data_IF_711858558738
#
_entry.id   IF_711858558738
#
_cell.length_a   1.000
_cell.length_b   1.000
_cell.length_c   1.000
_cell.angle_alpha   90.00
_cell.angle_beta   90.00
_cell.angle_gamma   90.00
#
_symmetry.space_group_name_H-M   'P 1'
#
loop_
_entity.id
_entity.type
_entity.pdbx_description
1 polymer ?
#
# COMPACT_ATOMS: atom_id res chain seq x y z
N UNK A 1 38.55 17.17 -55.06
CA UNK A 1 38.28 18.53 -54.23
C UNK A 1 36.75 18.31 -53.99
N UNK A 2 35.90 18.21 -55.21
CA UNK A 2 34.54 17.97 -54.98
C UNK A 2 34.05 17.27 -54.02
N UNK A 3 34.19 15.97 -54.41
CA UNK A 3 34.16 14.68 -53.36
C UNK A 3 33.70 15.17 -51.87
N UNK A 4 34.38 15.77 -51.32
CA UNK A 4 34.84 16.58 -49.81
C UNK A 4 33.82 17.39 -49.58
N UNK A 5 33.63 18.03 -50.28
CA UNK A 5 32.47 19.08 -50.12
C UNK A 5 31.03 18.71 -50.23
N UNK A 6 30.97 17.94 -50.71
CA UNK A 6 29.51 17.01 -50.64
C UNK A 6 29.59 15.62 -49.37
N UNK A 7 30.59 15.27 -49.18
CA UNK A 7 30.41 14.59 -48.06
C UNK A 7 30.50 15.14 -46.63
N UNK A 8 30.93 16.46 -46.38
CA UNK A 8 30.70 17.22 -45.11
C UNK A 8 29.46 18.19 -45.76
N UNK A 9 28.70 18.15 -46.63
CA UNK A 9 27.35 18.76 -46.16
C UNK A 9 26.02 17.68 -46.15
N UNK A 10 26.73 16.58 -46.56
CA UNK A 10 25.93 15.29 -46.17
C UNK A 10 26.11 15.12 -44.59
N UNK A 11 27.71 14.80 -44.22
CA UNK A 11 27.04 14.55 -42.99
C UNK A 11 26.42 16.29 -41.57
N UNK A 12 26.52 16.85 -42.21
CA UNK A 12 26.23 18.33 -41.59
C UNK A 12 24.78 18.10 -42.08
N UNK A 13 23.86 17.89 -42.71
CA UNK A 13 22.50 17.43 -42.90
C UNK A 13 22.06 16.17 -41.76
N UNK A 14 23.04 15.38 -41.83
CA UNK A 14 22.42 14.24 -41.08
C UNK A 14 22.32 14.19 -40.00
N UNK A 15 23.00 15.29 -39.00
CA UNK A 15 23.53 15.68 -37.85
C UNK A 15 22.26 16.50 -37.58
N UNK A 16 21.57 17.75 -38.70
CA UNK A 16 21.18 18.40 -38.03
C UNK A 16 19.67 17.72 -37.79
N UNK A 17 19.41 16.83 -38.81
CA UNK A 17 17.91 15.82 -38.49
C UNK A 17 18.26 14.92 -37.46
N UNK A 18 18.94 14.59 -37.13
CA UNK A 18 19.25 14.00 -35.72
C UNK A 18 18.72 14.85 -34.68
N UNK A 19 19.46 16.11 -34.56
CA UNK A 19 19.24 17.23 -33.65
C UNK A 19 17.74 17.64 -33.80
N UNK A 20 16.85 17.28 -34.45
CA UNK A 20 15.71 18.10 -35.07
C UNK A 20 14.85 16.75 -34.68
N UNK A 21 15.37 15.61 -35.05
CA UNK A 21 14.24 14.57 -34.90
C UNK A 21 14.50 14.40 -33.04
N UNK A 22 15.62 14.60 -32.17
CA UNK A 22 16.12 14.13 -30.66
C UNK A 22 14.97 15.48 -30.60
N UNK A 23 15.13 16.59 -30.39
CA UNK A 23 13.95 17.69 -29.82
C UNK A 23 12.82 17.75 -30.17
N UNK A 24 12.43 16.92 -31.42
CA UNK A 24 10.97 16.58 -31.61
C UNK A 24 10.26 15.29 -30.52
N UNK A 25 11.50 14.09 -30.24
CA UNK A 25 10.94 13.26 -29.65
C UNK A 25 10.79 13.44 -28.36
N UNK A 26 11.82 14.51 -27.72
CA UNK A 26 12.05 15.26 -26.10
C UNK A 26 10.66 16.07 -26.45
N UNK A 27 10.17 16.93 -26.82
CA UNK A 27 9.46 17.56 -26.83
C UNK A 27 7.88 16.98 -26.69
N UNK A 28 7.76 15.78 -27.90
CA UNK A 28 6.47 15.23 -27.95
C UNK A 28 6.41 14.10 -26.73
N UNK A 29 7.31 13.50 -26.44
CA UNK A 29 7.36 12.65 -25.36
C UNK A 29 6.58 13.85 -23.64
N UNK A 30 7.33 14.94 -23.76
CA UNK A 30 7.38 16.45 -22.94
C UNK A 30 5.57 16.39 -22.72
N UNK A 31 5.28 16.66 -24.15
CA UNK A 31 4.04 17.03 -24.38
C UNK A 31 2.29 15.88 -23.87
N UNK A 32 3.26 14.60 -24.11
CA UNK A 32 2.09 13.42 -24.02
C UNK A 32 2.60 12.43 -22.18
N UNK A 33 3.36 13.13 -21.95
CA UNK A 33 3.63 12.89 -20.59
C UNK A 33 3.68 13.92 -19.60
N UNK A 34 3.79 15.30 -20.23
CA UNK A 34 3.34 16.39 -19.09
C UNK A 34 1.56 16.52 -18.68
N UNK A 35 1.47 15.97 -17.63
CA UNK A 35 0.21 16.03 -16.96
C UNK A 35 0.28 17.47 -16.61
N UNK A 36 -0.71 18.58 -17.17
CA UNK A 36 -1.14 19.66 -16.63
C UNK A 36 -0.78 20.01 -15.60
N UNK A 37 0.31 20.74 -14.48
CA UNK A 37 0.63 20.94 -13.24
C UNK A 37 -0.63 21.41 -13.04
N UNK A 38 -1.08 22.52 -14.03
CA UNK A 38 -2.06 23.50 -13.66
C UNK A 38 -3.59 23.16 -13.05
N UNK A 39 -3.84 21.65 -13.51
CA UNK A 39 -5.19 21.17 -13.28
C UNK A 39 -4.98 19.99 -12.03
N UNK A 40 -3.86 20.22 -11.34
CA UNK A 40 -3.92 19.30 -9.94
C UNK A 40 -4.40 19.73 -8.61
N UNK A 41 -4.54 21.09 -8.94
CA UNK A 41 -4.92 22.12 -7.58
C UNK A 41 -6.02 22.81 -7.67
N UNK A 42 -7.07 22.36 -8.05
CA UNK A 42 -8.42 22.53 -7.18
C UNK A 42 -8.74 22.43 -6.55
N UNK A 43 -9.27 23.02 -5.54
CA UNK A 43 -9.68 23.61 -4.36
C UNK A 43 -9.91 22.44 -3.12
N UNK A 44 -10.11 22.85 -2.07
CA UNK A 44 -9.78 21.48 -0.89
C UNK A 44 -11.32 20.84 -0.94
N UNK A 45 -10.89 19.76 -1.76
CA UNK A 45 -12.16 18.83 -2.11
C UNK A 45 -12.27 18.33 -0.72
N UNK A 46 -14.24 17.98 -0.44
CA UNK A 46 -14.39 17.43 1.22
C UNK A 46 -13.96 16.24 1.38
N UNK A 47 -13.61 15.41 2.21
CA UNK A 47 -14.06 14.05 2.27
C UNK A 47 -14.96 13.27 1.74
N UNK A 48 -15.93 14.22 1.70
CA UNK A 48 -17.08 13.27 1.49
C UNK A 48 -17.06 13.08 -0.11
N UNK A 49 -16.42 14.30 -0.79
CA UNK A 49 -16.82 14.20 -2.05
C UNK A 49 -16.12 13.36 -2.79
N UNK A 50 -14.91 12.95 -1.94
CA UNK A 50 -14.06 11.99 -2.62
C UNK A 50 -14.46 10.33 -1.86
N UNK A 51 -15.42 10.68 -1.21
CA UNK A 51 -16.00 9.20 -1.19
C UNK A 51 -17.05 8.92 -1.69
N UNK A 52 -17.85 10.20 -2.14
CA UNK A 52 -19.09 9.83 -3.24
C UNK A 52 -18.20 9.09 -4.54
N UNK A 53 -17.37 9.95 -5.08
CA UNK A 53 -16.57 10.12 -6.39
C UNK A 53 -15.95 8.06 -6.54
N UNK A 54 -15.46 7.91 -5.37
CA UNK A 54 -14.90 6.42 -5.08
C UNK A 54 -16.20 5.44 -4.77
N UNK A 55 -17.20 5.77 -4.50
CA UNK A 55 -18.53 5.05 -4.67
C UNK A 55 -19.15 5.20 -5.88
N UNK A 56 -19.12 6.09 -6.59
CA UNK A 56 -19.16 5.97 -8.35
C UNK A 56 -18.81 5.12 -8.77
N UNK A 57 -17.28 5.57 -8.84
CA UNK A 57 -16.16 5.04 -9.53
C UNK A 57 -16.02 2.82 -9.53
N UNK A 58 -16.09 2.82 -8.00
CA UNK A 58 -16.41 1.30 -7.61
C UNK A 58 -17.51 0.69 -7.21
N UNK A 59 -18.73 1.12 -8.01
CA UNK A 59 -20.35 0.58 -7.66
C UNK A 59 -20.41 -0.36 -7.69
N UNK A 60 -19.60 -1.07 -9.18
CA UNK A 60 -19.72 -2.92 -8.84
C UNK A 60 -19.12 -3.66 -7.90
N UNK A 61 -17.95 -3.28 -7.38
CA UNK A 61 -16.80 -3.83 -6.15
C UNK A 61 -18.05 -3.25 -4.85
N UNK A 62 -18.87 -2.04 -4.70
CA UNK A 62 -19.63 -1.76 -3.75
C UNK A 62 -20.58 -2.94 -3.91
N UNK A 63 -21.29 -3.37 -4.50
CA UNK A 63 -22.44 -3.70 -4.84
C UNK A 63 -22.06 -5.70 -4.10
N UNK A 64 -20.72 -5.94 -5.07
CA UNK A 64 -20.19 -7.30 -4.65
C UNK A 64 -19.89 -7.35 -3.20
N UNK A 65 -19.71 -6.06 -2.65
CA UNK A 65 -19.09 -6.38 -1.25
C UNK A 65 -20.43 -6.28 -0.31
N UNK A 66 -21.82 -5.53 -0.38
CA UNK A 66 -22.43 -6.17 -0.01
C UNK A 66 -23.41 -7.39 0.03
N UNK A 67 -23.42 -7.75 -1.28
CA UNK A 67 -23.51 -8.93 -1.32
C UNK A 67 -22.84 -10.21 -0.42
N UNK A 68 -21.63 -9.90 -0.80
CA UNK A 68 -20.79 -10.57 0.12
C UNK A 68 -21.37 -10.51 1.39
N UNK A 69 -21.16 -9.76 2.38
CA UNK A 69 -21.76 -9.37 3.67
C UNK A 69 -23.13 -10.00 4.46
N UNK A 70 -23.71 -9.84 3.07
CA UNK A 70 -25.40 -10.56 3.80
C UNK A 70 -24.95 -12.51 3.46
N UNK A 71 -24.36 -12.66 2.85
CA UNK A 71 -24.22 -14.08 2.11
C UNK A 71 -23.12 -14.54 3.21
N UNK A 72 -22.35 -14.14 3.76
CA UNK A 72 -21.73 -14.24 4.66
C UNK A 72 -22.00 -14.54 6.35
N UNK A 73 -23.16 -13.31 6.27
CA UNK A 73 -23.50 -13.69 7.72
C UNK A 73 -24.90 -14.44 8.21
N UNK A 74 -25.54 -14.67 7.15
CA UNK A 74 -26.48 -16.16 6.60
C UNK A 74 -25.82 -17.04 6.88
N UNK A 75 -24.42 -17.68 6.14
CA UNK A 75 -23.82 -18.61 6.42
C UNK A 75 -23.19 -18.87 7.59
N UNK A 76 -23.07 -17.69 8.11
CA UNK A 76 -22.36 -17.82 10.03
C UNK A 76 -23.05 -17.66 11.06
N UNK A 77 -24.32 -16.83 10.29
CA UNK A 77 -25.80 -17.51 11.43
C UNK A 77 -25.85 -19.29 11.45
N UNK A 78 -25.97 -19.52 10.34
CA UNK A 78 -26.32 -21.19 10.33
C UNK A 78 -24.74 -22.22 10.97
N UNK A 79 -23.41 -21.85 10.76
CA UNK A 79 -22.62 -22.37 11.83
C UNK A 79 -22.84 -22.20 13.12
N UNK A 80 -23.05 -21.22 13.48
CA UNK A 80 -23.09 -20.77 14.85
C UNK A 80 -24.53 -21.84 15.77
N UNK A 81 -25.60 -21.42 15.12
CA UNK A 81 -26.78 -22.85 15.11
C UNK A 81 -26.18 -24.20 15.82
N UNK A 82 -25.89 -24.79 14.18
CA UNK A 82 -24.69 -26.07 13.90
C UNK A 82 -24.05 -26.26 15.26
N UNK A 83 -23.22 -25.16 15.34
CA UNK A 83 -22.35 -25.64 17.12
C UNK A 83 -23.30 -25.34 18.47
N UNK A 84 -24.39 -24.79 18.11
CA UNK A 84 -25.00 -25.43 19.16
C UNK A 84 -25.72 -26.73 19.24
N UNK A 85 -26.07 -27.02 18.24
CA UNK A 85 -26.93 -28.32 18.41
C UNK A 85 -26.13 -29.64 18.48
N UNK A 86 -26.01 -30.22 19.47
CA UNK A 86 -24.74 -32.07 19.62
C UNK A 86 -25.24 -32.87 18.53
N UNK A 87 -26.16 -32.67 17.20
CA UNK A 87 -26.11 -34.05 16.25
C UNK A 87 -24.81 -33.21 15.60
N UNK A 88 -23.50 -33.58 15.39
CA UNK A 88 -22.41 -33.51 15.04
C UNK A 88 -22.22 -34.22 13.04
N UNK A 89 -23.76 -34.10 12.82
CA UNK A 89 -23.65 -34.76 11.19
C UNK A 89 -23.91 -33.53 9.97
N UNK A 90 -23.62 -32.51 10.03
CA UNK A 90 -23.51 -32.14 8.57
C UNK A 90 -22.52 -32.18 7.93
N UNK A 91 -22.50 -32.64 7.45
CA UNK A 91 -21.26 -33.40 6.12
C UNK A 91 -21.12 -31.85 5.23
N UNK A 92 -21.52 -30.70 4.91
CA UNK A 92 -21.39 -29.96 4.40
C UNK A 92 -21.03 -28.52 4.63
N UNK A 93 -19.87 -28.46 5.46
CA UNK A 93 -19.91 -26.81 5.82
C UNK A 93 -19.48 -26.10 4.73
N UNK A 94 -20.07 -24.59 4.87
CA UNK A 94 -19.15 -23.66 4.01
C UNK A 94 -18.00 -23.90 3.94
N UNK A 95 -17.44 -23.70 2.35
CA UNK A 95 -16.16 -23.54 2.18
C UNK A 95 -15.02 -21.80 2.95
N UNK A 96 -14.02 -21.86 3.53
CA UNK A 96 -13.52 -20.69 3.94
C UNK A 96 -12.34 -20.12 3.38
N UNK A 97 -11.72 -19.29 3.54
CA UNK A 97 -10.23 -18.58 3.59
C UNK A 97 -10.32 -17.86 5.16
N UNK A 98 -8.75 -18.49 5.55
CA UNK A 98 -8.80 -18.21 6.77
C UNK A 98 -7.37 -17.85 6.63
N UNK A 99 -6.94 -16.13 7.04
CA UNK A 99 -5.93 -15.28 7.11
C UNK A 99 -5.63 -15.36 8.48
N UNK A 100 -4.03 -15.57 8.53
CA UNK A 100 -3.57 -15.48 10.11
C UNK A 100 -2.15 -14.25 9.66
N UNK A 101 -2.74 -12.94 10.05
CA UNK A 101 -2.10 -11.83 10.37
C UNK A 101 -0.67 -12.60 11.45
N UNK A 102 0.61 -11.93 10.78
CA UNK A 102 1.78 -12.32 11.39
C UNK A 102 1.93 -11.23 12.60
N UNK A 103 1.52 -11.37 13.81
CA UNK A 103 1.19 -10.78 14.61
C UNK A 103 2.61 -10.21 15.78
N UNK A 104 3.54 -10.94 15.41
CA UNK A 104 4.81 -10.74 15.31
C UNK A 104 5.42 -9.22 14.43
N UNK A 105 4.55 -9.08 13.72
CA UNK A 105 4.98 -8.07 12.92
C UNK A 105 4.55 -6.73 13.31
N UNK A 106 5.14 -5.30 12.61
CA UNK A 106 4.27 -4.37 12.88
C UNK A 106 3.15 -4.39 12.15
N UNK A 107 2.13 -3.48 12.64
CA UNK A 107 0.90 -3.63 12.01
C UNK A 107 0.52 -3.26 10.88
N UNK A 108 1.59 -2.07 9.88
CA UNK A 108 1.12 -2.48 8.16
C UNK A 108 2.05 -3.80 7.59
N UNK A 109 2.27 -4.70 8.25
CA UNK A 109 2.73 -5.73 7.48
C UNK A 109 1.11 -6.85 7.39
N UNK A 110 0.37 -6.33 8.56
CA UNK A 110 -0.58 -7.51 8.92
C UNK A 110 -2.12 -7.52 8.28
N UNK A 111 -1.86 -5.88 7.69
CA UNK A 111 -3.05 -5.41 6.69
C UNK A 111 -2.89 -6.56 5.05
N UNK A 112 -1.86 -6.02 4.67
CA UNK A 112 -1.83 -7.30 3.18
C UNK A 112 -2.54 -8.43 3.46
N UNK A 113 -1.91 -9.43 3.93
CA UNK A 113 -2.69 -10.64 4.11
C UNK A 113 -4.17 -10.47 4.46
N UNK A 114 -4.97 -10.09 5.21
CA UNK A 114 -6.37 -9.91 5.09
C UNK A 114 -7.29 -9.21 4.01
N UNK A 115 -6.57 -8.14 3.30
CA UNK A 115 -6.66 -7.54 2.44
C UNK A 115 -7.07 -9.15 1.21
N UNK A 116 -5.77 -9.07 0.80
CA UNK A 116 -5.49 -10.94 0.09
C UNK A 116 -6.33 -11.87 0.30
N UNK A 117 -6.72 -12.13 1.49
CA UNK A 117 -7.64 -13.43 1.88
C UNK A 117 -9.21 -12.48 1.56
N UNK A 118 -9.56 -11.65 1.54
CA UNK A 118 -10.88 -11.14 1.22
C UNK A 118 -10.54 -11.05 -0.42
N UNK A 119 -9.57 -10.64 -0.90
CA UNK A 119 -9.72 -10.98 -2.33
C UNK A 119 -10.36 -12.53 -2.66
N UNK A 120 -9.30 -13.53 -2.22
CA UNK A 120 -9.28 -14.73 -2.44
C UNK A 120 -10.88 -15.18 -1.95
N UNK A 121 -10.87 -15.05 -1.25
CA UNK A 121 -12.67 -14.89 -0.71
C UNK A 121 -13.94 -14.96 -1.28
N UNK A 122 -13.77 -13.80 -2.02
CA UNK A 122 -14.30 -13.36 -3.47
C UNK A 122 -14.07 -14.17 -4.72
N UNK A 123 -13.02 -14.38 -4.84
CA UNK A 123 -12.82 -15.14 -5.84
C UNK A 123 -13.42 -16.53 -6.03
N UNK A 124 -13.23 -17.15 -4.95
CA UNK A 124 -13.53 -18.81 -4.90
C UNK A 124 -14.71 -19.18 -4.18
N UNK A 125 -15.72 -17.58 -3.97
CA UNK A 125 -17.09 -17.80 -3.27
C UNK A 125 -17.01 -18.53 -1.59
N UNK A 126 -15.86 -18.10 -0.98
CA UNK A 126 -15.61 -18.84 0.66
C UNK A 126 -16.11 -17.32 1.26
N UNK A 127 -16.27 -17.95 2.40
CA UNK A 127 -16.36 -16.98 3.67
C UNK A 127 -14.83 -16.68 4.62
N UNK A 128 -14.47 -15.15 4.30
CA UNK A 128 -13.88 -14.65 4.85
C UNK A 128 -13.59 -14.89 6.52
N UNK A 129 -12.35 -15.47 6.79
CA UNK A 129 -11.87 -15.55 8.72
C UNK A 129 -10.29 -15.07 8.77
N UNK A 130 -10.30 -13.99 10.13
CA UNK A 130 -9.27 -13.64 10.66
C UNK A 130 -9.27 -14.62 11.67
N UNK A 131 -7.69 -15.51 11.61
CA UNK A 131 -7.22 -15.25 13.10
C UNK A 131 -6.31 -14.89 13.87
N UNK A 132 -6.31 -15.37 15.00
CA UNK A 132 -5.21 -14.64 16.19
C UNK A 132 -5.18 -13.25 16.02
N UNK A 133 -6.02 -12.53 15.34
CA UNK A 133 -6.51 -10.79 15.91
C UNK A 133 -7.46 -10.65 16.19
N UNK A 134 -6.92 -10.82 18.13
CA UNK A 134 -7.95 -10.72 18.86
C UNK A 134 -8.69 -9.33 18.69
N UNK A 135 -8.03 -8.18 19.35
CA UNK A 135 -8.13 -7.02 19.08
C UNK A 135 -8.66 -6.04 17.63
N UNK A 136 -8.86 -6.54 16.77
CA UNK A 136 -9.28 -6.12 15.20
C UNK A 136 -10.57 -5.62 15.45
N UNK A 137 -11.25 -6.46 16.33
CA UNK A 137 -12.98 -5.16 16.53
C UNK A 137 -13.24 -4.37 17.72
N UNK A 138 -11.60 -4.25 18.12
CA UNK A 138 -11.21 -2.97 19.10
C UNK A 138 -10.81 -1.64 18.42
N UNK A 139 -10.63 -1.64 16.94
CA UNK A 139 -9.54 -0.75 16.02
C UNK A 139 -10.73 -0.88 15.06
N UNK A 140 -11.44 -1.38 14.13
CA UNK A 140 -12.48 -1.66 12.84
C UNK A 140 -13.60 -2.26 13.33
N UNK A 141 -14.75 -1.05 12.62
CA UNK A 141 -15.64 -1.49 12.24
C UNK A 141 -16.19 -2.53 11.96
N UNK A 142 -16.91 -3.29 12.39
CA UNK A 142 -17.60 -4.99 12.27
C UNK A 142 -18.65 -4.98 10.94
N UNK A 143 -18.09 -4.89 9.81
CA UNK A 143 -19.15 -5.28 8.95
C UNK A 143 -19.92 -7.13 8.68
N UNK A 144 -19.15 -7.55 9.26
CA UNK A 144 -19.53 -8.77 9.25
C UNK A 144 -18.65 -9.71 10.14
N UNK A 145 -19.21 -11.00 10.59
CA UNK A 145 -18.81 -12.07 11.68
C UNK A 145 -17.04 -12.82 11.04
N UNK A 146 -15.74 -12.02 11.54
CA UNK A 146 -14.78 -12.50 10.78
C UNK A 146 -13.42 -13.28 11.76
N UNK A 147 -13.98 -13.25 12.91
CA UNK A 147 -13.54 -13.73 14.12
C UNK A 147 -13.65 -15.49 13.85
N UNK A 148 -11.81 -16.21 13.39
CA UNK A 148 -12.22 -17.84 13.41
C UNK A 148 -12.30 -18.81 15.04
N UNK A 149 -12.11 -17.99 15.77
CA UNK A 149 -11.90 -18.37 16.95
C UNK A 149 -13.48 -18.77 17.34
N UNK A 150 -14.53 -18.47 16.55
CA UNK A 150 -15.87 -18.43 16.66
C UNK A 150 -16.27 -20.02 16.03
N UNK A 151 -15.93 -20.29 14.95
CA UNK A 151 -15.95 -21.29 14.06
C UNK A 151 -15.05 -22.62 14.11
N UNK A 152 -13.71 -21.97 14.28
CA UNK A 152 -12.89 -23.15 14.07
C UNK A 152 -12.74 -24.45 14.20
N UNK A 153 -13.94 -24.94 15.95
CA UNK A 153 -14.06 -25.98 15.99
C UNK A 153 -14.74 -26.82 14.96
N UNK A 154 -15.46 -26.38 14.49
CA UNK A 154 -16.22 -27.06 13.21
C UNK A 154 -15.65 -27.65 11.95
N UNK A 155 -14.60 -26.93 12.33
CA UNK A 155 -13.26 -27.29 10.57
C UNK A 155 -12.54 -28.00 11.56
N UNK A 156 -12.52 -28.58 12.23
CA UNK A 156 -11.38 -29.98 13.01
C UNK A 156 -11.51 -30.70 11.85
N UNK A 157 -9.96 -31.20 11.54
CA UNK A 157 -10.01 -32.34 10.61
C UNK A 157 -10.33 -31.97 8.88
N UNK A 158 -10.71 -30.56 8.73
CA UNK A 158 -11.05 -29.94 7.23
C UNK A 158 -9.79 -30.44 6.45
N UNK A 159 -10.18 -30.42 5.51
CA UNK A 159 -8.90 -30.33 4.65
C UNK A 159 -8.58 -28.77 4.29
N UNK A 160 -7.00 -28.44 4.09
CA UNK A 160 -6.82 -27.27 3.85
C UNK A 160 -5.81 -27.09 3.04
N UNK A 161 -5.56 -26.17 2.02
CA UNK A 161 -4.58 -25.76 0.68
C UNK A 161 -4.15 -24.30 1.63
N UNK A 162 -2.85 -24.31 2.14
CA UNK A 162 -2.21 -23.42 2.18
C UNK A 162 -1.23 -22.46 0.74
N UNK A 163 -2.46 -21.36 0.63
CA UNK A 163 -1.66 -20.23 -0.97
C UNK A 163 -0.43 -19.95 -0.45
N UNK A 164 -0.56 -19.41 0.64
CA UNK A 164 0.92 -18.16 0.79
C UNK A 164 1.14 -18.93 2.52
N UNK A 165 2.09 -18.64 2.80
CA UNK A 165 2.93 -18.68 4.58
C UNK A 165 4.56 -18.10 4.31
N UNK A 166 4.81 -17.96 5.72
CA UNK A 166 5.94 -17.05 5.45
C UNK A 166 7.25 -17.86 4.59
N UNK A 167 7.19 -19.13 4.74
CA UNK A 167 8.08 -19.93 3.91
C UNK A 167 8.19 -20.08 2.43
N UNK A 168 6.68 -20.42 2.23
CA UNK A 168 5.89 -21.29 0.86
C UNK A 168 4.96 -20.20 0.05
N UNK A 169 5.01 -20.01 -0.75
CA UNK A 169 4.13 -19.25 -1.68
C UNK A 169 3.48 -20.11 -3.01
N UNK A 170 2.26 -19.94 -2.99
CA UNK A 170 1.79 -20.61 -4.42
C UNK A 170 1.85 -19.85 -5.77
N UNK A 171 2.59 -19.15 -6.28
CA UNK A 171 2.64 -18.24 -7.14
C UNK A 171 2.61 -18.62 -8.39
N UNK A 172 2.88 -19.79 -8.96
CA UNK A 172 2.07 -20.32 -10.06
C UNK A 172 0.61 -20.31 -10.37
N UNK A 173 0.28 -20.73 -9.22
CA UNK A 173 -1.10 -20.93 -8.74
C UNK A 173 -2.13 -20.00 -8.93
N UNK A 174 -1.62 -18.50 -8.06
CA UNK A 174 -1.99 -17.36 -8.12
C UNK A 174 -1.79 -16.32 -9.38
N UNK A 175 -0.89 -16.57 -9.70
CA UNK A 175 -0.26 -15.87 -11.39
C UNK A 175 -1.14 -16.49 -12.10
N UNK A 176 -1.42 -17.89 -12.53
CA UNK A 176 -1.86 -18.43 -13.35
C UNK A 176 -2.73 -19.70 -13.50
N UNK A 177 -2.87 -19.98 -12.43
CA UNK A 177 -4.13 -20.89 -12.11
C UNK A 177 -4.98 -20.45 -11.80
N UNK A 178 -6.40 -21.60 -11.89
CA UNK A 178 -7.23 -21.10 -11.49
C UNK A 178 -7.78 -21.87 -10.37
N UNK A 179 -8.80 -21.26 -9.21
CA UNK A 179 -8.37 -20.65 -8.13
C UNK A 179 -10.05 -21.55 -7.38
N UNK A 180 -11.35 -21.37 -8.55
CA UNK A 180 -11.81 -22.28 -9.35
C UNK A 180 -12.27 -23.78 -9.63
N UNK A 181 -10.62 -24.33 -9.82
CA UNK A 181 -10.35 -25.63 -10.60
C UNK A 181 -11.01 -26.25 -9.16
N UNK A 182 -11.41 -27.96 -9.63
CA UNK A 182 -11.64 -29.15 -8.85
C UNK A 182 -10.26 -29.06 -7.92
N UNK A 183 -9.31 -29.07 -7.94
CA UNK A 183 -8.38 -29.04 -7.09
C UNK A 183 -8.53 -28.24 -6.32
N UNK A 184 -8.65 -27.16 -6.55
CA UNK A 184 -8.59 -26.27 -5.25
C UNK A 184 -9.95 -26.28 -4.32
N UNK A 185 -10.71 -26.53 -5.34
CA UNK A 185 -12.21 -26.71 -4.55
C UNK A 185 -12.55 -27.83 -4.00
N UNK A 186 -11.59 -29.00 -3.79
CA UNK A 186 -11.47 -30.18 -3.10
C UNK A 186 -10.99 -29.96 -1.67
N UNK A 187 -10.10 -28.62 -1.71
CA UNK A 187 -9.96 -28.27 0.09
C UNK A 187 -11.56 -27.43 0.57
N UNK A 188 -11.50 -27.46 2.12
CA UNK A 188 -12.51 -26.85 2.82
C UNK A 188 -12.00 -25.36 3.12
N UNK A 189 -10.68 -25.49 3.36
CA UNK A 189 -9.56 -24.08 4.21
C UNK A 189 -9.08 -23.92 3.20
N UNK A 190 -8.84 -22.37 2.84
CA UNK A 190 -7.76 -21.72 2.18
C UNK A 190 -7.20 -20.94 2.99
N UNK A 191 -6.06 -21.40 2.77
CA UNK A 191 -4.94 -20.78 4.12
C UNK A 191 -4.39 -19.66 3.92
N UNK A 192 -3.62 -18.65 4.27
CA UNK A 192 -3.05 -17.48 4.47
C UNK A 192 -2.26 -17.01 5.32
N UNK A 193 -1.06 -17.25 5.79
CA UNK A 193 -0.15 -16.68 6.60
C UNK A 193 0.95 -15.59 6.03
N UNK A 194 0.63 -14.49 5.73
CA UNK A 194 2.09 -13.85 5.22
C UNK A 194 1.54 -12.38 5.93
N UNK A 195 3.14 -11.70 5.59
CA UNK A 195 2.98 -10.00 6.06
C UNK A 195 3.22 -8.88 5.07
N UNK A 196 3.20 -10.00 4.14
CA UNK A 196 3.63 -9.05 2.70
C UNK A 196 2.27 -9.11 1.69
N UNK A 197 2.21 -8.13 0.17
CA UNK A 197 0.94 -7.75 -0.82
C UNK A 197 0.97 -9.22 -1.35
N UNK A 198 1.02 -10.24 -1.51
CA UNK A 198 1.31 -11.55 -2.09
C UNK A 198 -0.07 -11.53 -3.11
N UNK A 199 -1.32 -10.50 -3.30
CA UNK A 199 -1.70 -11.23 -4.07
C UNK A 199 -1.83 -10.44 -5.64
N UNK A 200 -0.76 -9.44 -5.16
CA UNK A 200 -0.80 -8.98 -6.76
C UNK A 200 -0.88 -9.77 -7.94
N UNK A 201 0.04 -10.79 -8.23
CA UNK A 201 0.10 -11.67 -9.56
C UNK A 201 -1.37 -12.14 -9.98
N UNK A 202 -2.63 -12.05 -8.95
CA UNK A 202 -3.41 -12.39 -9.28
C UNK A 202 -3.95 -11.49 -10.02
N UNK A 203 -3.74 -10.22 -10.30
CA UNK A 203 -4.39 -8.92 -11.33
C UNK A 203 -4.13 -9.28 -12.20
N UNK A 204 -2.96 -10.00 -13.08
CA UNK A 204 -2.47 -10.50 -14.52
C UNK A 204 -2.86 -12.01 -14.75
N UNK A 205 -3.62 -12.82 -13.32
CA UNK A 205 -3.97 -13.69 -13.69
C UNK A 205 -5.13 -14.23 -14.98
N UNK A 206 -4.81 -14.94 -16.25
CA UNK A 206 -5.35 -14.92 -17.15
C UNK A 206 -7.36 -15.49 -16.97
N UNK A 207 -7.73 -15.99 -15.94
CA UNK A 207 -8.71 -16.69 -15.38
C UNK A 207 -9.57 -15.22 -14.80
N UNK A 208 -8.92 -14.43 -14.22
CA UNK A 208 -9.32 -13.23 -13.26
C UNK A 208 -9.17 -12.04 -13.55
N UNK A 209 -8.03 -11.87 -14.57
CA UNK A 209 -7.68 -9.88 -14.86
C UNK A 209 -9.08 -9.40 -15.50
N UNK A 210 -9.99 -9.98 -16.26
CA UNK A 210 -10.87 -9.05 -16.83
C UNK A 210 -11.89 -8.64 -15.54
N UNK A 211 -12.43 -9.79 -15.18
CA UNK A 211 -13.42 -9.80 -13.88
C UNK A 211 -12.25 -8.56 -12.32
N UNK A 212 -11.56 -8.61 -12.31
CA UNK A 212 -10.79 -7.75 -11.26
C UNK A 212 -10.94 -6.49 -11.89
N UNK A 213 -10.27 -6.00 -13.14
CA UNK A 213 -10.43 -4.95 -13.94
C UNK A 213 -12.15 -4.37 -14.44
N UNK A 214 -12.72 -5.02 -14.34
CA UNK A 214 -14.02 -4.76 -14.21
C UNK A 214 -14.70 -4.12 -12.44
N UNK A 215 -14.18 -5.00 -11.93
CA UNK A 215 -14.44 -4.62 -10.08
C UNK A 215 -14.12 -3.38 -9.61
N UNK A 216 -12.72 -3.15 -9.98
CA UNK A 216 -11.41 -2.03 -9.32
C UNK A 216 -10.61 -2.34 -10.39
N UNK A 217 -10.81 -1.01 -11.34
CA UNK A 217 -10.83 -0.28 -12.20
C UNK A 217 -9.20 0.47 -11.94
N UNK A 218 -8.27 0.35 -13.03
CA UNK A 218 -6.79 0.74 -12.15
C UNK A 218 -5.55 -0.24 -11.24
N UNK A 219 -6.22 -1.31 -10.82
CA UNK A 219 -5.37 -2.46 -10.37
C UNK A 219 -5.24 -2.02 -8.52
N UNK A 220 -6.40 -1.10 -8.37
CA UNK A 220 -6.09 -0.59 -6.90
C UNK A 220 -6.40 -1.61 -6.06
N UNK A 221 -6.41 -2.83 -5.81
CA UNK A 221 -6.89 -3.68 -4.86
C UNK A 221 -6.78 -3.26 -3.61
N UNK A 222 -5.87 -2.80 -2.87
CA UNK A 222 -5.26 -2.45 -1.57
C UNK A 222 -6.33 -1.31 -1.42
N UNK A 223 -6.12 -0.35 -1.81
CA UNK A 223 -6.72 0.84 -1.66
C UNK A 223 -8.50 0.49 -2.02
N UNK A 224 -8.71 -0.17 -2.82
CA UNK A 224 -10.74 -0.19 -2.30
C UNK A 224 -10.65 -1.34 -1.64
N UNK A 225 -10.21 -2.45 -1.06
CA UNK A 225 -11.04 -3.37 -0.21
C UNK A 225 -10.46 -2.96 1.53
N UNK A 226 -8.88 -1.75 1.25
CA UNK A 226 -8.78 -1.78 2.59
C UNK A 226 -9.90 -0.45 3.23
N UNK A 227 -10.03 0.47 2.24
CA UNK A 227 -11.66 1.04 2.41
C UNK A 227 -12.66 0.74 2.95
N UNK A 228 -12.88 -0.81 2.92
CA UNK A 228 -14.14 -1.29 3.13
C UNK A 228 -14.02 -2.03 4.75
N UNK A 229 -12.64 -3.33 4.40
CA UNK A 229 -12.54 -3.82 5.43
C UNK A 229 -11.94 -3.06 6.75
N UNK A 230 -11.15 -2.06 6.43
CA UNK A 230 -10.26 -1.29 7.56
C UNK A 230 -10.81 -0.35 8.01
N UNK A 231 -12.06 -0.15 8.43
CA UNK A 231 -12.92 1.19 8.49
C UNK A 231 -12.42 1.03 9.93
N UNK A 232 -11.51 2.29 10.76
CA UNK A 232 -11.42 2.45 11.98
C UNK A 232 -13.04 2.84 12.86
N UNK A 233 -13.28 2.18 14.12
CA UNK A 233 -14.13 2.99 14.70
C UNK A 233 -14.34 4.30 15.05
N UNK A 234 -15.62 4.73 15.19
CA UNK A 234 -16.35 5.97 14.93
C UNK A 234 -14.89 6.75 16.24
N UNK A 235 -14.52 6.36 17.44
CA UNK A 235 -14.38 7.39 18.07
C UNK A 235 -12.68 7.54 17.66
N UNK A 236 -12.39 6.45 16.89
CA UNK A 236 -11.18 6.65 16.68
C UNK A 236 -10.37 7.55 15.16
N UNK A 237 -11.69 7.19 14.10
CA UNK A 237 -12.12 8.47 13.31
C UNK A 237 -12.38 10.07 13.48
N UNK A 238 -13.16 9.79 14.79
CA UNK A 238 -13.31 11.23 14.94
C UNK A 238 -12.16 11.51 15.46
N UNK A 239 -11.00 11.31 16.18
CA UNK A 239 -9.81 11.56 16.75
C UNK A 239 -9.37 12.20 15.23
N UNK A 240 -9.04 11.04 14.13
CA UNK A 240 -8.31 11.80 13.03
C UNK A 240 -9.08 13.17 12.62
N UNK A 241 -10.10 13.34 12.49
CA UNK A 241 -11.20 13.86 11.81
C UNK A 241 -10.64 15.42 12.59
N UNK A 242 -11.04 15.17 13.79
CA UNK A 242 -10.93 16.34 14.58
C UNK A 242 -8.74 16.58 14.48
N UNK A 243 -8.47 16.15 14.36
CA UNK A 243 -6.33 16.08 14.17
C UNK A 243 -7.18 17.22 12.44
N UNK A 244 -7.31 16.59 11.43
CA UNK A 244 -7.15 17.14 10.64
C UNK A 244 -7.62 18.64 10.65
N UNK A 245 -9.27 18.79 10.71
CA UNK A 245 -9.83 19.77 10.89
C UNK A 245 -9.48 21.19 11.45
N UNK A 246 -8.67 21.12 12.75
CA UNK A 246 -7.69 22.00 13.52
C UNK A 246 -5.91 22.19 13.35
N UNK A 247 -6.06 20.93 12.12
CA UNK A 247 -4.45 21.26 11.35
C UNK A 247 -4.01 21.36 9.85
N UNK A 248 -4.97 20.89 9.09
CA UNK A 248 -4.76 20.71 8.29
C UNK A 248 -5.22 22.66 7.06
N UNK A 249 -3.83 22.47 6.19
CA UNK A 249 -4.22 23.58 5.36
C UNK A 249 -4.73 23.00 4.00
N UNK A 250 -4.72 24.40 3.23
CA UNK A 250 -4.99 23.64 1.75
C UNK A 250 -4.37 23.00 1.25
N UNK A 251 -3.18 22.68 1.41
CA UNK A 251 -2.07 21.72 0.76
C UNK A 251 -1.22 20.91 2.06
N UNK A 252 -1.51 19.54 1.82
CA UNK A 252 -1.37 19.34 3.13
C UNK A 252 -0.03 17.74 2.35
N UNK A 253 1.72 17.96 2.81
CA UNK A 253 2.60 16.77 3.11
C UNK A 253 2.69 16.01 3.94
N UNK A 254 2.42 14.94 3.95
CA UNK A 254 2.58 14.10 4.93
C UNK A 254 4.41 13.61 5.07
N UNK A 255 4.36 12.96 5.64
CA UNK A 255 6.19 12.65 6.00
C UNK A 255 6.26 11.30 6.87
N UNK A 256 6.24 10.01 6.75
CA UNK A 256 7.06 8.91 7.42
C UNK A 256 7.98 8.35 7.53
N UNK A 257 8.73 9.08 8.71
CA UNK A 257 10.34 8.32 8.79
C UNK A 257 9.97 7.70 10.12
N UNK A 258 10.75 6.40 9.41
CA UNK A 258 11.25 5.08 10.08
C UNK A 258 13.02 5.17 9.83
N UNK A 259 13.29 5.48 11.02
CA UNK A 259 14.61 5.22 11.39
C UNK A 259 15.17 3.94 11.64
N UNK A 260 14.60 3.49 13.10
CA UNK A 260 14.60 2.02 13.62
C UNK A 260 13.91 1.08 12.52
N UNK A 261 15.59 0.37 11.87
CA UNK A 261 15.25 -0.58 11.09
C UNK A 261 16.38 -0.85 10.99
N UNK A 262 16.41 -2.18 12.64
CA UNK A 262 17.54 -3.43 12.60
C UNK A 262 17.31 -4.40 11.31
N UNK A 263 17.79 -5.00 10.66
CA UNK A 263 17.88 -6.44 9.94
C UNK A 263 19.45 -7.01 11.06
N UNK A 264 19.13 -8.43 10.85
CA UNK A 264 20.59 -8.68 11.64
C UNK A 264 21.42 -8.75 10.56
N UNK A 265 21.48 -8.55 9.52
CA UNK A 265 22.97 -8.27 8.54
C UNK A 265 23.36 -6.89 8.57
N UNK A 266 22.45 -5.86 8.42
CA UNK A 266 22.67 -4.71 7.82
C UNK A 266 22.65 -3.65 9.36
N UNK A 267 24.01 -3.15 9.48
CA UNK A 267 24.30 -1.93 10.57
C UNK A 267 23.12 -1.40 10.40
N UNK A 268 21.65 -0.57 10.83
CA UNK A 268 20.92 0.05 11.10
C UNK A 268 20.72 0.75 9.33
N UNK A 269 19.96 0.28 8.69
CA UNK A 269 19.33 1.40 7.82
C UNK A 269 19.22 2.76 7.79
N UNK A 270 20.14 3.85 8.22
CA UNK A 270 20.07 4.61 8.88
C UNK A 270 19.66 6.00 7.42
N UNK A 271 18.58 6.58 7.20
CA UNK A 271 18.36 7.42 6.15
C UNK A 271 18.82 8.96 6.80
N UNK A 272 19.27 9.51 6.17
CA UNK A 272 19.37 10.77 6.73
C UNK A 272 18.51 11.60 6.92
N UNK A 273 18.01 11.97 8.24
CA UNK A 273 16.86 13.02 8.65
C UNK A 273 16.54 14.03 7.63
N UNK A 274 17.82 14.82 7.52
CA UNK A 274 18.14 16.13 6.62
C UNK A 274 17.36 16.28 5.25
N UNK A 275 17.65 14.60 4.49
CA UNK A 275 16.96 14.53 3.07
C UNK A 275 15.66 14.72 3.05
N UNK A 276 14.88 14.66 4.35
CA UNK A 276 13.56 14.40 3.82
C UNK A 276 13.08 15.90 4.11
N UNK A 277 13.67 16.74 4.56
CA UNK A 277 13.75 18.47 4.69
C UNK A 277 13.80 19.23 2.85
N UNK A 278 14.62 18.46 2.43
CA UNK A 278 15.02 18.83 0.93
C UNK A 278 14.12 17.99 0.01
N UNK A 279 13.54 17.03 0.22
CA UNK A 279 12.07 16.52 -0.73
C UNK A 279 10.88 17.49 -0.02
N UNK A 280 11.00 18.33 0.83
CA UNK A 280 10.01 19.44 1.51
C UNK A 280 9.99 20.14 0.32
N UNK A 281 11.17 21.04 0.45
CA UNK A 281 11.48 21.76 -0.08
C UNK A 281 11.49 21.83 -1.66
N UNK A 282 11.91 20.38 -2.32
CA UNK A 282 11.42 20.33 -3.76
C UNK A 282 9.85 20.58 -4.00
N UNK A 283 8.98 19.92 -3.26
CA UNK A 283 7.24 19.59 -3.23
C UNK A 283 6.84 21.14 -2.97
N UNK A 284 7.67 21.99 -1.71
CA UNK A 284 7.02 23.52 -2.04
C UNK A 284 7.31 24.38 -2.93
N UNK A 285 8.18 24.31 -4.07
CA UNK A 285 8.66 24.97 -5.43
C UNK A 285 7.67 24.68 -6.16
N UNK A 286 6.77 23.65 -6.32
CA UNK A 286 5.56 23.20 -7.45
C UNK A 286 4.34 24.04 -6.54
N UNK A 287 4.37 24.48 -5.37
CA UNK A 287 3.04 24.69 -4.86
C UNK A 287 2.68 26.29 -4.96
N UNK A 288 2.08 26.43 -5.43
CA UNK A 288 1.50 27.93 -5.51
C UNK A 288 1.03 28.61 -4.22
N UNK A 289 1.84 29.74 -3.29
CA UNK A 289 1.72 29.61 -2.31
C UNK A 289 0.48 29.89 -1.32
N UNK A 290 0.10 28.70 -1.28
CA UNK A 290 -0.85 27.70 -0.70
C UNK A 290 -0.70 27.85 1.02
N UNK A 291 -1.22 28.24 2.01
CA UNK A 291 -1.45 27.61 2.98
C UNK A 291 -0.85 26.26 3.62
N UNK A 292 0.23 25.57 3.37
CA UNK A 292 0.60 24.46 3.62
C UNK A 292 0.82 23.55 4.87
N UNK A 293 0.11 22.54 4.88
CA UNK A 293 1.08 21.64 6.21
C UNK A 293 1.32 20.76 6.08
N UNK A 294 2.47 20.53 6.86
CA UNK A 294 3.66 19.39 6.94
C UNK A 294 3.44 18.80 7.78
N UNK A 295 2.69 17.20 8.17
CA UNK A 295 1.96 16.56 9.10
C UNK A 295 3.51 15.25 9.36
N UNK A 296 4.06 14.99 10.17
CA UNK A 296 5.43 14.52 10.09
C UNK A 296 4.66 13.17 11.45
N UNK A 297 5.09 11.60 11.02
CA UNK A 297 5.15 10.97 11.50
C UNK A 297 6.52 10.02 12.04
N UNK A 298 7.23 9.44 12.57
CA UNK A 298 7.81 8.70 13.24
C UNK A 298 7.56 7.52 13.65
N UNK A 299 9.17 6.82 14.23
CA UNK A 299 9.10 5.80 14.74
C UNK A 299 9.80 5.85 16.70
N UNK A 300 10.40 7.35 16.17
CA UNK A 300 10.88 7.81 17.78
C UNK A 300 10.84 9.45 17.65
N UNK A 301 10.72 9.96 19.03
CA UNK A 301 10.35 11.13 19.28
C UNK A 301 11.73 12.14 18.94
N UNK A 302 13.14 11.51 19.14
CA UNK A 302 13.87 11.93 18.83
C UNK A 302 14.34 12.44 17.11
N UNK A 303 13.76 11.43 16.42
CA UNK A 303 13.70 11.53 14.97
C UNK A 303 12.84 12.44 14.54
N UNK A 304 11.63 12.40 15.02
CA UNK A 304 10.64 13.72 14.60
C UNK A 304 11.20 14.90 14.98
N UNK A 305 11.89 15.43 16.01
CA UNK A 305 11.83 16.19 16.36
C UNK A 305 13.58 17.20 15.85
N UNK A 306 13.95 15.91 15.29
CA UNK A 306 15.33 16.21 14.32
C UNK A 306 14.57 16.90 12.84
N UNK A 307 14.03 15.56 12.43
CA UNK A 307 13.41 16.55 11.03
C UNK A 307 12.33 17.74 11.07
N UNK A 308 11.62 18.07 12.30
CA UNK A 308 10.77 19.01 12.35
C UNK A 308 12.38 20.66 12.73
N UNK A 309 12.98 20.37 13.26
CA UNK A 309 14.04 20.94 13.47
C UNK A 309 14.78 21.38 11.78
N UNK A 310 14.90 20.11 11.08
CA UNK A 310 15.40 20.57 9.76
C UNK A 310 14.79 21.10 8.80
N UNK A 311 13.49 20.36 8.99
CA UNK A 311 12.35 21.02 8.20
C UNK A 311 12.54 22.88 8.52
N UNK A 312 12.12 22.91 9.63
CA UNK A 312 12.37 24.97 10.31
C UNK A 312 13.55 25.54 9.50
N UNK A 313 14.39 25.13 9.56
CA UNK A 313 15.79 25.87 9.33
C UNK A 313 15.62 25.76 7.95
N UNK A 314 15.21 24.74 7.00
CA UNK A 314 15.35 24.93 5.66
C UNK A 314 13.94 26.10 4.75
N UNK A 315 13.09 26.36 5.87
CA UNK A 315 12.18 27.19 5.54
C UNK A 315 12.08 28.59 6.35
N UNK A 316 12.99 28.63 6.91
CA UNK A 316 13.62 29.77 7.29
C UNK A 316 14.35 30.78 6.77
N UNK A 317 15.32 29.88 5.76
CA UNK A 317 16.33 30.67 4.77
C UNK A 317 15.48 31.19 3.57
N UNK A 318 13.84 30.79 3.23
CA UNK A 318 13.17 30.82 2.57
C UNK A 318 12.48 31.93 2.61
N UNK A 319 12.20 32.48 4.06
CA UNK A 319 11.10 33.08 4.65
C UNK A 319 9.44 32.64 3.82
N UNK A 320 9.13 31.24 4.04
CA UNK A 320 8.40 30.67 3.86
C UNK A 320 7.11 30.37 5.00
N UNK A 321 6.97 31.61 5.52
CA UNK A 321 5.76 32.02 6.80
C UNK A 321 4.76 30.73 6.82
N UNK A 322 4.30 30.37 5.63
CA UNK A 322 2.86 29.64 5.32
C UNK A 322 3.05 28.61 5.60
N UNK A 323 4.13 27.97 5.65
CA UNK A 323 4.17 26.25 6.31
C UNK A 323 3.89 25.77 7.70
N UNK A 324 3.01 25.58 8.04
CA UNK A 324 3.15 24.99 9.33
C UNK A 324 3.26 23.31 9.22
N UNK A 325 4.14 22.88 10.56
CA UNK A 325 4.43 21.84 10.64
C UNK A 325 3.39 21.10 11.99
N UNK A 326 3.47 19.88 11.78
CA UNK A 326 1.85 19.50 12.15
C UNK A 326 2.75 17.42 12.90
N UNK A 327 2.23 17.45 14.23
CA UNK A 327 2.50 16.40 14.59
C UNK A 327 1.47 15.46 15.32
N UNK A 328 1.36 14.06 15.68
CA UNK A 328 0.53 13.66 17.02
C UNK A 328 1.74 13.42 18.01
N UNK A 329 1.20 13.76 19.24
CA UNK A 329 1.68 13.83 20.70
C UNK A 329 1.31 12.46 21.04
N UNK A 330 2.57 11.31 20.17
CA UNK A 330 2.26 9.71 20.28
C UNK A 330 3.61 9.36 21.40
N UNK A 331 2.78 8.98 22.75
CA UNK A 331 4.41 8.08 23.21
C UNK A 331 5.05 7.15 22.75
N UNK A 332 5.78 7.64 21.67
CA UNK A 332 6.66 6.19 21.08
C UNK A 332 7.97 6.01 22.69
N UNK A 333 7.92 5.82 23.75
CA UNK A 333 8.40 5.43 24.34
C UNK A 333 7.95 4.19 24.93
N UNK A 334 6.63 3.68 24.74
CA UNK A 334 6.00 2.96 24.93
C UNK A 334 6.64 1.56 24.26
N UNK A 335 7.17 0.28 24.91
CA UNK A 335 7.26 -0.83 24.22
C UNK A 335 6.27 -1.69 23.96
N UNK A 336 6.25 -1.79 22.57
CA UNK A 336 5.51 -2.72 22.00
C UNK A 336 5.23 -4.32 22.48
N UNK A 337 4.66 -4.95 23.05
CA UNK A 337 4.75 -6.59 23.88
C UNK A 337 4.91 -6.91 22.66
N UNK A 338 4.83 -7.20 21.66
CA UNK A 338 4.92 -8.21 20.83
C UNK A 338 6.23 -7.68 19.63
N UNK A 339 6.47 -6.96 19.79
CA UNK A 339 8.05 -6.24 18.70
C UNK A 339 8.36 -5.10 19.53
N UNK A 340 9.58 -5.46 19.82
CA UNK A 340 10.74 -4.26 20.32
C UNK A 340 11.39 -3.19 19.23
N UNK A 341 10.81 -3.43 17.93
CA UNK A 341 11.10 -2.82 17.30
C UNK A 341 10.31 -1.20 16.35
N UNK A 342 8.80 -1.55 17.30
CA UNK A 342 8.08 -1.22 16.93
C UNK A 342 6.90 -0.06 18.20
N UNK A 343 7.90 0.60 18.49
CA UNK A 343 7.38 1.01 19.93
C UNK A 343 6.03 2.29 19.61
N UNK A 344 5.42 2.73 20.74
CA UNK A 344 4.45 3.35 20.49
C UNK A 344 2.95 2.52 20.64
N UNK A 345 1.68 2.68 20.60
CA UNK A 345 0.60 1.80 20.68
C UNK A 345 0.43 2.06 19.08
N UNK A 346 -0.61 0.45 19.25
CA UNK A 346 -1.33 0.20 17.83
C UNK A 346 -2.29 1.40 17.71
N UNK A 347 -2.50 1.90 18.16
CA UNK A 347 -3.70 3.10 18.04
C UNK A 347 -3.26 4.57 17.54
N UNK A 348 -2.21 4.80 18.14
CA UNK A 348 -1.38 6.09 17.98
C UNK A 348 -1.16 5.59 16.18
N UNK A 349 -0.77 4.29 16.28
CA UNK A 349 -0.09 3.71 14.89
C UNK A 349 -1.22 4.14 13.69
N UNK A 350 -2.27 3.52 14.10
CA UNK A 350 -3.58 3.53 12.72
C UNK A 350 -4.15 5.34 13.49
N UNK A 351 -4.14 5.83 13.85
CA UNK A 351 -4.62 7.53 14.00
C UNK A 351 -3.10 8.12 12.77
N UNK A 352 -2.08 7.76 12.78
CA UNK A 352 -0.88 8.29 12.09
C UNK A 352 -1.11 8.05 10.76
N UNK A 353 -0.87 6.46 10.28
CA UNK A 353 -1.57 6.18 9.31
C UNK A 353 -2.58 7.13 8.69
N UNK A 354 -3.61 7.08 9.21
CA UNK A 354 -4.94 7.77 8.82
C UNK A 354 -4.73 8.71 8.30
N UNK A 355 -4.20 9.94 9.08
CA UNK A 355 -4.08 10.81 8.93
C UNK A 355 -2.74 11.23 7.88
N UNK A 356 -1.93 10.47 7.59
CA UNK A 356 -0.99 10.84 6.52
C UNK A 356 -1.91 10.31 4.72
N UNK A 357 -2.81 9.46 4.99
CA UNK A 357 -3.41 9.09 3.81
C UNK A 357 -4.73 10.11 3.70
N UNK A 358 -4.34 11.32 4.02
CA UNK A 358 -5.79 12.60 3.57
C UNK A 358 -4.36 13.49 3.28
N UNK A 359 -3.48 12.95 3.28
CA UNK A 359 -2.16 14.38 2.75
C UNK A 359 -2.48 13.97 1.23
N UNK A 360 -1.93 15.19 0.83
CA UNK A 360 -1.99 15.49 -0.64
C UNK A 360 -1.04 14.68 -1.29
N UNK A 361 0.67 15.07 -0.80
CA UNK A 361 1.57 14.46 -0.91
C UNK A 361 1.86 13.64 0.22
N UNK A 362 2.71 12.28 -0.35
CA UNK A 362 3.64 11.92 0.48
C UNK A 362 5.24 11.37 0.55
N UNK A 363 5.65 11.24 1.59
CA UNK A 363 7.06 11.28 1.57
C UNK A 363 7.35 9.91 2.30
N UNK A 364 7.99 8.82 1.96
CA UNK A 364 8.45 7.78 2.14
C UNK A 364 9.53 7.39 2.93
N UNK A 365 9.77 6.62 3.79
CA UNK A 365 11.27 5.71 4.14
C UNK A 365 11.31 4.57 2.91
N UNK A 366 11.56 4.15 2.43
CA UNK A 366 12.18 2.96 1.46
C UNK A 366 11.93 1.76 2.48
N UNK A 367 11.24 1.21 2.23
CA UNK A 367 10.29 -0.61 2.49
C UNK A 367 10.25 -0.49 4.15
N UNK A 368 9.35 0.73 4.25
CA UNK A 368 8.20 0.81 5.34
C UNK A 368 7.11 0.91 5.04
N UNK A 369 6.82 -0.71 4.96
CA UNK A 369 5.41 -0.84 4.95
C UNK A 369 3.78 -0.01 5.64
N UNK A 370 4.72 0.81 6.47
CA UNK A 370 3.60 1.53 7.52
C UNK A 370 2.76 2.54 6.42
N UNK A 371 4.10 3.38 5.90
CA UNK A 371 4.04 4.68 5.25
C UNK A 371 3.15 4.13 3.49
N UNK A 372 3.30 2.57 2.61
CA UNK A 372 2.83 2.83 2.20
C UNK A 372 1.11 2.00 2.17
N UNK A 373 0.67 1.57 3.26
CA UNK A 373 -0.07 1.22 3.54
C UNK A 373 -0.84 2.81 3.84
N UNK A 374 -0.11 3.81 4.62
CA UNK A 374 -1.51 4.85 4.41
C UNK A 374 -1.29 5.37 3.41
N UNK A 375 -0.33 4.97 1.93
CA UNK A 375 -0.69 5.63 1.03
C UNK A 375 -1.72 5.14 0.31
N UNK A 376 -1.62 3.72 0.27
CA UNK A 376 -2.65 3.31 -0.34
C UNK A 376 -4.10 3.31 0.61
N UNK A 377 -4.49 2.85 1.62
CA UNK A 377 -5.51 3.30 2.42
C UNK A 377 -6.06 5.18 2.20
N UNK A 378 -5.54 5.81 1.38
CA UNK A 378 -5.95 7.04 0.98
C UNK A 378 -7.15 6.82 0.45
N UNK A 379 -8.30 8.06 0.51
CA UNK A 379 -9.06 8.30 -0.41
C UNK A 379 -8.82 9.14 -1.59
N UNK A 380 -7.73 9.67 -1.57
CA UNK A 380 -6.72 10.23 -2.38
C UNK A 380 -6.25 9.87 -3.54
N UNK A 381 -5.80 8.15 -3.12
CA UNK A 381 -4.98 7.38 -4.21
C UNK A 381 -5.56 7.57 -5.32
N UNK A 382 -7.16 7.73 -5.58
CA UNK A 382 -7.37 7.82 -7.23
C UNK A 382 -6.88 9.00 -8.17
N UNK A 383 -6.68 10.05 -7.16
CA UNK A 383 -6.20 11.11 -8.03
C UNK A 383 -4.81 11.56 -7.99
N UNK A 384 -4.12 10.62 -7.51
CA UNK A 384 -3.11 10.76 -6.75
C UNK A 384 -1.96 9.72 -7.51
N UNK A 385 -0.54 10.59 -8.10
CA UNK A 385 0.21 9.41 -8.13
C UNK A 385 0.83 8.86 -6.64
N UNK A 386 1.57 8.28 -7.11
CA UNK A 386 2.35 7.22 -6.24
C UNK A 386 3.39 7.99 -4.75
N UNK A 387 3.30 7.92 -3.70
CA UNK A 387 4.49 8.61 -2.93
C UNK A 387 5.46 9.01 -3.69
N UNK A 388 6.46 9.64 -3.29
CA UNK A 388 7.81 9.84 -2.99
C UNK A 388 8.46 8.97 -2.05
N UNK A 389 9.39 8.08 -2.24
CA UNK A 389 10.07 7.71 -1.78
C UNK A 389 11.39 7.54 -1.49
N UNK A 390 11.87 7.86 0.23
CA UNK A 390 13.33 8.05 0.33
C UNK A 390 14.15 6.98 0.36
N UNK A 391 15.15 6.69 -0.40
CA UNK A 391 16.12 5.51 0.36
C UNK A 391 17.74 6.11 0.27
N UNK A 392 18.18 5.44 1.21
CA UNK A 392 20.10 5.95 1.05
C UNK A 392 20.45 4.97 0.10
N UNK A 393 21.39 5.82 -0.69
CA UNK A 393 22.46 4.80 -1.96
C UNK A 393 23.41 3.68 -0.80
N UNK A 394 23.21 2.56 -1.43
CA UNK A 394 23.77 1.61 -1.01
C UNK A 394 25.23 1.88 -1.22
N UNK A 395 26.21 1.80 -0.35
CA UNK A 395 27.79 1.68 -0.48
C UNK A 395 28.32 0.23 -0.99
N UNK A 396 27.44 -0.82 -0.37
CA UNK A 396 27.88 -2.36 -0.73
C UNK A 396 26.92 -2.82 0.00
N UNK A 397 26.62 -4.42 0.45
CA UNK A 397 25.96 -4.91 0.36
C UNK A 397 25.13 -5.22 2.04
N UNK A 398 25.89 -4.40 2.63
CA UNK A 398 25.63 -4.44 4.01
C UNK A 398 25.56 -2.95 4.66
N UNK A 399 25.87 -1.94 3.99
CA UNK A 399 26.44 -0.28 4.21
C UNK A 399 25.66 0.54 3.25
N UNK A 400 25.06 1.74 4.08
CA UNK A 400 24.25 3.01 3.37
C UNK A 400 25.07 4.03 3.19
N UNK A 401 24.84 4.83 1.93
CA UNK A 401 25.28 6.19 2.34
C UNK A 401 24.71 6.92 3.24
N UNK A 402 25.41 8.16 3.86
CA UNK A 402 25.08 8.75 5.01
C UNK A 402 24.35 9.93 4.31
N UNK A 403 24.87 10.52 3.14
CA UNK A 403 25.10 11.89 1.97
C UNK A 403 24.38 11.86 1.41
N UNK A 404 24.29 10.55 0.92
CA UNK A 404 23.08 10.23 -0.62
C UNK A 404 22.10 9.32 -0.71
N UNK A 405 21.01 9.75 -1.33
CA UNK A 405 19.67 8.97 -1.37
C UNK A 405 19.38 9.13 -2.61
N UNK A 406 18.74 8.15 -3.12
CA UNK A 406 17.37 7.77 -4.37
C UNK A 406 16.24 8.27 -3.37
N UNK A 407 16.12 9.05 -4.92
CA UNK A 407 14.54 9.87 -4.55
C UNK A 407 13.63 9.19 -5.68
N UNK A 408 12.62 9.00 -5.52
CA UNK A 408 11.37 8.82 -6.87
C UNK A 408 10.11 9.22 -6.46
N UNK A 409 9.25 9.20 -7.34
CA UNK A 409 8.02 8.95 -7.54
C UNK A 409 7.62 7.90 -7.68
N UNK A 410 6.90 6.91 -6.55
CA UNK A 410 6.11 5.77 -7.36
C UNK A 410 5.16 6.06 -7.92
N UNK A 411 5.05 4.95 -8.94
CA UNK A 411 3.93 5.19 -10.19
C UNK A 411 2.45 4.46 -9.47
N UNK A 412 2.64 3.89 -7.96
CA UNK A 412 0.86 3.20 -7.98
C UNK A 412 1.26 4.03 -5.64
N UNK A 413 0.00 3.92 -5.41
CA UNK A 413 0.01 4.36 -3.80
C UNK A 413 -0.66 3.33 -3.40
N UNK A 414 -0.34 1.76 -4.30
CA UNK A 414 -0.16 0.31 -3.60
C UNK A 414 0.80 -0.19 -2.98
N UNK A 415 0.45 -0.81 -1.62
CA UNK A 415 1.48 -1.58 -0.89
C UNK A 415 2.41 -2.43 -2.22
N UNK A 416 3.99 -2.48 -2.08
CA UNK A 416 4.93 -2.70 -2.71
C UNK A 416 4.04 -4.63 -2.27
N UNK A 417 5.20 -5.56 -3.17
CA UNK A 417 4.89 -6.79 -2.73
C UNK A 417 7.01 -7.22 -2.17
N UNK A 418 7.17 -7.42 -1.19
CA UNK A 418 8.23 -7.62 -0.51
C UNK A 418 9.13 -9.26 -1.53
N UNK A 419 8.13 -9.85 -1.36
CA UNK A 419 8.50 -11.30 -2.02
C UNK A 419 7.98 -11.46 -4.02
N UNK A 420 8.08 -10.25 -4.16
CA UNK A 420 7.93 -9.82 -6.19
C UNK A 420 9.74 -10.30 -6.38
N UNK A 421 10.79 -10.02 -5.59
CA UNK A 421 11.64 -10.26 -5.99
C UNK A 421 12.09 -11.90 -5.89
N UNK A 422 11.58 -12.35 -4.71
CA UNK A 422 11.41 -14.13 -4.98
C UNK A 422 10.82 -14.50 -5.99
N UNK A 423 9.55 -14.31 -6.49
CA UNK A 423 8.55 -14.87 -7.16
C UNK A 423 9.17 -14.61 -8.92
N UNK A 424 9.98 -13.93 -8.81
CA UNK A 424 10.86 -13.06 -10.33
C UNK A 424 12.19 -13.92 -10.42
N UNK A 425 12.74 -14.64 -9.07
CA UNK A 425 14.47 -15.37 -9.14
C UNK A 425 13.45 -16.75 -9.35
N UNK A 426 12.18 -17.01 -8.17
CA UNK A 426 12.10 -18.72 -8.05
C UNK A 426 11.63 -19.16 -8.75
N UNK A 427 10.23 -18.36 -9.22
CA UNK A 427 9.08 -19.03 -10.25
C UNK A 427 9.34 -19.28 -11.26
N UNK A 428 8.78 -19.86 -12.36
CA UNK A 428 8.61 -20.40 -13.89
C UNK A 428 8.82 -19.69 -14.51
N UNK A 429 9.57 -19.24 -15.97
CA UNK A 429 9.45 -18.47 -17.17
C UNK A 429 8.22 -17.58 -17.04
N UNK A 430 6.61 -18.50 -16.94
CA UNK A 430 5.41 -18.08 -17.81
C UNK A 430 4.80 -17.57 -16.62
N UNK A 431 5.04 -18.07 -15.10
CA UNK A 431 4.67 -17.41 -14.03
C UNK A 431 5.11 -16.11 -13.86
N UNK A 432 6.41 -15.95 -14.14
CA UNK A 432 6.89 -14.17 -14.13
C UNK A 432 6.71 -13.64 -15.49
N UNK A 433 6.43 -14.04 -16.76
CA UNK A 433 5.94 -13.84 -17.83
C UNK A 433 4.54 -13.12 -17.34
N UNK A 434 3.58 -13.62 -16.84
CA UNK A 434 2.43 -13.25 -16.47
C UNK A 434 1.90 -12.29 -15.52
N UNK A 435 2.81 -12.36 -14.60
CA UNK A 435 3.46 -11.09 -13.36
C UNK A 435 3.82 -9.72 -13.82
N UNK A 436 4.39 -10.15 -15.01
CA UNK A 436 5.38 -8.65 -15.74
C UNK A 436 4.67 -8.14 -16.81
N UNK A 437 2.90 -8.96 -16.82
CA UNK A 437 1.94 -8.46 -17.88
C UNK A 437 1.21 -7.07 -16.96
N UNK A 438 1.49 -7.09 -15.91
CA UNK A 438 0.90 -6.42 -14.75
C UNK A 438 1.32 -4.80 -14.75
N UNK A 439 1.18 -3.56 -15.03
CA UNK A 439 2.02 -2.17 -15.55
C UNK A 439 2.59 -1.21 -14.27
N UNK A 440 2.32 -2.22 -13.45
CA UNK A 440 2.77 -2.29 -12.24
C UNK A 440 3.79 -3.18 -11.33
N UNK A 441 3.85 -3.91 -12.61
CA UNK A 441 5.06 -5.21 -11.91
C UNK A 441 6.46 -4.28 -11.29
N UNK A 442 7.33 -3.72 -11.73
CA UNK A 442 8.13 -2.95 -11.13
C UNK A 442 8.17 -1.95 -9.51
N UNK A 443 6.82 -1.76 -9.56
CA UNK A 443 6.42 -1.19 -8.35
C UNK A 443 6.53 -2.28 -7.31
N UNK A 444 5.98 -3.27 -7.84
CA UNK A 444 5.61 -4.61 -6.73
C UNK A 444 6.84 -5.59 -6.46
N UNK A 445 8.24 -5.29 -7.64
CA UNK A 445 9.40 -6.46 -7.37
C UNK A 445 10.52 -4.88 -7.04
N UNK A 446 10.53 -3.62 -7.00
CA UNK A 446 11.48 -3.14 -6.98
C UNK A 446 11.25 -2.09 -5.71
N UNK A 447 9.82 -1.80 -5.37
CA UNK A 447 9.85 -0.57 -4.58
C UNK A 447 9.91 -1.35 -3.18
N UNK A 448 9.87 -2.31 -3.05
CA UNK A 448 10.08 -3.25 -1.57
C UNK A 448 12.07 -3.42 -1.42
N UNK A 449 12.29 -3.38 -0.18
CA UNK A 449 13.72 -3.44 -0.14
C UNK A 449 14.40 -5.09 -0.19
#
# INVERSE_FOLDING_TARGET
>A
MVSLKLLRRSIFITIILFLCLGVYYINKFHRENSIPIKNRFTSVISSIDLEKEQNQKFFKFNALYNNYIKKHDEAVKKLLKLKQSTVSNSTNLPKVVVVKPDMKTGIGNRFPGIVCGFLYSIITDRLLFIDGYKDFTDYFEKDFEHNWEKVANLYQNRSVKSLHSIKKNEFPLIARGNLSSEEVNSYDILRIHTWDYVCVPIMSNPNYKEWIKEIIPDYKIFTVISQKLLRLKFDINKQVENFITNNFGEYNIGIHLRVRKKTKKTNKMIIPIKHYSQVVEMLLMGIDKKNVTVFIAADTNESRNNLINYVHKSLDSDNKKFVKIVHINNDMSIENPYSHFNRGTEIGALIDMKILSFCDDLVLTYGSTFGYIAAGWSYRSLRRLGPFVVMPERKDEDNFSLDKIWLWQARSNEPCMYLGKVLMKTSDPKTVEVFKDNPFWMHYSQGCP
#
